data_IF_373405863457
#
_entry.id   IF_373405863457
#
_cell.length_a   1.000
_cell.length_b   1.000
_cell.length_c   1.000
_cell.angle_alpha   90.00
_cell.angle_beta   90.00
_cell.angle_gamma   90.00
#
_symmetry.space_group_name_H-M   'P 1'
#
loop_
_entity.id
_entity.type
_entity.pdbx_description
1 polymer ?
#
# COMPACT_ATOMS: atom_id res chain seq x y z
N UNK A 1 -16.35 -2.64 -11.33
CA UNK A 1 -15.79 -2.71 -10.21
C UNK A 1 -14.73 -1.71 -10.00
N UNK A 2 -14.92 -0.33 -9.23
CA UNK A 2 -14.04 0.98 -9.21
C UNK A 2 -13.06 0.27 -8.02
N UNK A 3 -11.44 0.59 -8.82
CA UNK A 3 -10.57 0.71 -7.65
C UNK A 3 -10.42 2.32 -7.23
N UNK A 4 -9.70 1.94 -6.20
CA UNK A 4 -9.74 3.46 -5.19
C UNK A 4 -8.10 3.72 -5.51
N UNK A 5 -7.90 4.72 -5.45
CA UNK A 5 -6.21 5.28 -5.08
C UNK A 5 -6.41 6.22 -3.81
N UNK A 6 -5.55 5.25 -3.05
CA UNK A 6 -4.97 4.99 -1.17
C UNK A 6 -3.70 5.96 -1.37
N UNK A 7 -3.42 7.06 -0.56
CA UNK A 7 -2.17 7.58 -0.06
C UNK A 7 -1.45 7.14 0.96
N UNK A 8 -0.44 6.67 1.63
CA UNK A 8 -0.26 6.36 2.60
C UNK A 8 1.17 6.98 2.73
N UNK A 9 1.16 7.50 4.02
CA UNK A 9 2.37 8.73 4.31
C UNK A 9 3.15 8.27 5.52
N UNK A 10 4.26 9.07 5.37
CA UNK A 10 5.02 8.69 6.69
C UNK A 10 4.49 9.16 7.89
N UNK A 11 3.93 8.80 8.88
CA UNK A 11 3.55 8.88 10.20
C UNK A 11 4.56 9.12 10.91
N UNK A 12 4.43 9.87 11.98
CA UNK A 12 4.94 10.46 12.89
C UNK A 12 5.67 9.14 13.73
N UNK A 13 6.82 9.19 13.50
CA UNK A 13 7.69 8.41 14.33
C UNK A 13 9.03 8.97 15.83
N UNK A 14 8.13 9.03 16.63
CA UNK A 14 9.17 9.78 17.29
C UNK A 14 10.34 8.69 17.82
N UNK A 15 11.54 9.67 18.04
CA UNK A 15 13.11 9.23 18.43
C UNK A 15 13.85 8.82 17.18
N UNK A 16 13.05 8.67 15.40
CA UNK A 16 13.87 9.25 14.96
C UNK A 16 14.19 10.70 13.92
N UNK A 17 14.58 10.38 12.99
CA UNK A 17 15.02 11.77 12.01
C UNK A 17 13.11 12.65 11.63
N UNK A 18 12.25 11.36 11.19
CA UNK A 18 10.85 11.37 11.11
C UNK A 18 10.10 11.79 12.02
N UNK A 19 10.28 12.22 13.50
CA UNK A 19 9.70 12.82 14.61
C UNK A 19 8.01 13.17 14.20
N UNK A 20 8.21 14.16 13.19
CA UNK A 20 6.92 14.73 13.07
C UNK A 20 6.35 13.89 11.43
N UNK A 21 7.44 13.02 10.91
CA UNK A 21 6.26 12.32 10.17
C UNK A 21 6.79 12.96 8.59
N UNK A 22 6.43 12.42 7.53
CA UNK A 22 6.80 13.02 6.19
C UNK A 22 6.11 12.84 5.23
N UNK A 23 5.33 13.95 4.85
CA UNK A 23 4.27 13.96 3.78
C UNK A 23 4.82 13.57 2.29
N UNK A 24 5.80 13.38 1.97
CA UNK A 24 6.70 13.43 0.82
C UNK A 24 7.21 11.97 0.54
N UNK A 25 7.07 10.88 1.62
CA UNK A 25 7.35 9.98 1.70
C UNK A 25 6.10 9.01 1.87
N UNK A 26 6.27 7.70 1.32
CA UNK A 26 5.12 6.93 1.39
C UNK A 26 4.76 6.09 0.56
N UNK A 27 3.33 5.62 0.20
CA UNK A 27 3.19 4.95 -0.90
C UNK A 27 2.08 5.29 -1.55
N UNK A 28 1.51 5.05 -2.50
CA UNK A 28 0.15 4.98 -3.43
C UNK A 28 -0.42 3.85 -3.70
N UNK A 29 -1.44 3.25 -3.61
CA UNK A 29 -1.72 1.66 -3.48
C UNK A 29 -2.95 2.10 -4.21
N UNK A 30 -2.86 1.21 -5.71
CA UNK A 30 -4.31 1.06 -6.42
C UNK A 30 -5.01 0.15 -5.91
N UNK A 31 -6.00 -0.15 -5.45
CA UNK A 31 -7.08 -1.20 -4.56
C UNK A 31 -8.03 -1.06 -4.61
N UNK A 32 -9.37 -2.21 -4.77
CA UNK A 32 -10.77 -2.32 -4.34
C UNK A 32 -10.95 -2.12 -2.87
N UNK A 33 -11.54 -0.95 -2.54
CA UNK A 33 -12.26 -0.88 -1.18
C UNK A 33 -13.76 -1.22 -1.18
N UNK A 34 -13.87 -1.27 -0.15
CA UNK A 34 -15.51 -1.97 0.36
C UNK A 34 -15.98 -0.20 0.74
N UNK A 35 -17.65 -0.20 0.80
CA UNK A 35 -17.76 0.81 1.43
C UNK A 35 -17.64 1.59 2.49
N UNK A 36 -17.07 0.43 3.48
CA UNK A 36 -16.61 0.43 4.94
C UNK A 36 -15.27 0.99 4.78
N UNK A 37 -14.33 1.64 3.72
CA UNK A 37 -13.23 1.99 3.81
C UNK A 37 -12.43 0.54 3.56
N UNK A 38 -12.29 -0.70 3.61
CA UNK A 38 -11.89 -1.74 4.03
C UNK A 38 -11.14 -2.61 2.28
N UNK A 39 -10.06 -2.99 2.51
CA UNK A 39 -9.57 -3.60 1.34
C UNK A 39 -10.76 -4.86 0.77
N UNK A 40 -11.48 -4.94 -0.19
CA UNK A 40 -12.12 -5.74 -0.67
C UNK A 40 -11.90 -7.42 -1.16
N UNK A 41 -11.81 -8.14 -0.64
CA UNK A 41 -11.19 -9.17 -0.93
C UNK A 41 -11.63 -9.94 -2.25
N UNK A 42 -12.96 -9.89 -2.02
CA UNK A 42 -13.32 -10.48 -3.88
C UNK A 42 -12.94 -9.73 -5.33
N UNK A 43 -13.08 -8.72 -5.21
CA UNK A 43 -12.89 -7.88 -5.73
C UNK A 43 -11.51 -7.64 -6.08
N UNK A 44 -10.60 -7.97 -4.51
CA UNK A 44 -9.43 -7.69 -5.24
C UNK A 44 -8.57 -9.24 -6.04
N UNK A 45 -9.41 -10.25 -5.60
CA UNK A 45 -9.13 -11.18 -6.36
C UNK A 45 -9.20 -11.25 -8.10
N UNK A 46 -10.57 -10.32 -8.45
CA UNK A 46 -10.78 -9.97 -9.65
C UNK A 46 -9.94 -9.03 -10.57
N UNK A 47 -9.46 -8.07 -9.72
CA UNK A 47 -8.50 -6.79 -10.16
C UNK A 47 -7.32 -6.93 -9.93
N UNK A 48 -6.79 -8.09 -9.75
CA UNK A 48 -5.42 -8.05 -8.90
C UNK A 48 -4.12 -7.68 -10.38
N UNK A 49 -4.75 -7.34 -11.23
CA UNK A 49 -3.33 -7.29 -12.17
C UNK A 49 -3.44 -5.52 -12.24
N UNK A 50 -4.39 -5.08 -12.04
CA UNK A 50 -4.51 -3.27 -11.78
C UNK A 50 -4.23 -2.83 -10.55
N UNK A 51 -4.35 -3.92 -9.14
CA UNK A 51 -3.46 -3.54 -8.15
C UNK A 51 -2.69 -3.15 -7.75
N UNK A 52 -1.71 -1.80 -8.16
CA UNK A 52 -0.68 -1.11 -7.75
C UNK A 52 0.03 -0.84 -6.73
N UNK A 53 0.96 -0.83 -6.52
CA UNK A 53 1.90 0.09 -5.67
C UNK A 53 2.88 0.85 -6.29
N UNK A 54 3.17 2.16 -5.89
CA UNK A 54 4.14 3.15 -6.03
C UNK A 54 4.57 3.52 -4.41
N UNK A 55 5.91 3.21 -4.75
CA UNK A 55 6.63 3.72 -2.97
C UNK A 55 7.09 4.96 -3.90
N UNK A 56 7.49 6.27 -2.95
CA UNK A 56 7.77 7.56 -2.98
C UNK A 56 8.42 8.09 -1.75
N UNK A 57 9.66 8.82 -2.52
CA UNK A 57 10.26 9.24 -1.35
C UNK A 57 10.50 10.62 -1.87
N UNK A 58 11.35 11.57 -1.13
CA UNK A 58 12.37 13.40 -1.88
C UNK A 58 13.71 12.66 -3.07
N UNK A 59 14.59 11.81 -1.87
CA UNK A 59 15.18 11.45 -2.12
C UNK A 59 15.68 10.27 -3.09
N UNK A 60 14.49 9.37 -3.80
CA UNK A 60 14.83 8.24 -4.22
C UNK A 60 13.95 8.44 -5.40
N UNK A 61 14.10 7.86 -6.79
CA UNK A 61 13.17 7.50 -7.88
C UNK A 61 12.33 6.58 -7.42
N UNK A 62 10.65 7.07 -7.95
CA UNK A 62 9.83 6.01 -7.64
C UNK A 62 9.68 4.85 -7.96
N UNK A 63 9.53 3.80 -6.95
CA UNK A 63 9.30 2.17 -7.34
C UNK A 63 8.22 1.59 -7.54
N UNK A 64 8.12 1.35 -8.66
CA UNK A 64 6.25 0.75 -8.70
C UNK A 64 6.44 -0.92 -8.47
N UNK A 65 5.83 -1.50 -8.22
CA UNK A 65 4.73 -2.76 -7.75
C UNK A 65 3.36 -3.19 -7.81
N UNK A 66 3.60 -4.31 -7.37
CA UNK A 66 1.89 -4.86 -7.50
C UNK A 66 1.75 -4.85 -5.84
N UNK A 67 0.17 -5.10 -5.41
CA UNK A 67 -0.27 -5.21 -4.40
C UNK A 67 -0.35 -6.90 -4.10
N UNK A 68 0.32 -7.59 -3.42
CA UNK A 68 0.27 -9.28 -3.56
C UNK A 68 -0.40 -9.49 -2.09
N UNK A 69 -1.13 -10.93 -2.30
CA UNK A 69 -1.64 -11.37 -0.96
C UNK A 69 -1.11 -12.58 -0.53
N UNK A 70 -0.96 -13.11 -0.16
CA UNK A 70 -0.86 -14.43 1.01
C UNK A 70 -1.11 -14.67 2.17
N UNK A 71 -2.48 -15.98 1.86
CA UNK A 71 -2.74 -15.86 3.05
C UNK A 71 -4.01 -14.67 3.79
N UNK A 72 -3.13 -14.18 4.96
CA UNK A 72 -3.84 -12.78 5.65
C UNK A 72 -2.58 -12.36 5.35
N UNK A 73 -1.63 -12.38 4.69
CA UNK A 73 -0.62 -11.21 4.56
C UNK A 73 -0.79 -10.65 3.34
N UNK A 74 -0.47 -9.42 3.39
CA UNK A 74 -0.40 -8.11 2.52
C UNK A 74 1.34 -7.72 2.29
N UNK A 75 1.57 -7.78 0.76
CA UNK A 75 2.63 -7.75 0.42
C UNK A 75 3.03 -6.57 -0.66
N UNK A 76 3.80 -5.66 -1.11
CA UNK A 76 4.24 -4.74 -1.93
C UNK A 76 5.51 -5.63 -2.52
N UNK A 77 4.78 -5.98 -3.47
CA UNK A 77 5.95 -7.03 -4.39
C UNK A 77 6.00 -5.91 -5.88
N UNK A 78 7.70 -5.65 -5.62
CA UNK A 78 8.49 -4.86 -6.59
C UNK A 78 8.85 -5.77 -7.70
N UNK A 79 8.99 -6.89 -7.50
CA UNK A 79 9.68 -7.72 -8.80
C UNK A 79 8.68 -8.89 -9.36
N UNK A 80 8.36 -8.64 -10.74
CA UNK A 80 7.48 -9.32 -11.37
C UNK A 80 7.90 -11.14 -10.94
N UNK A 81 9.39 -11.36 -11.34
CA UNK A 81 9.93 -12.96 -11.77
C UNK A 81 10.02 -13.22 -9.91
N UNK A 82 10.50 -12.58 -8.79
CA UNK A 82 10.72 -13.18 -7.52
C UNK A 82 10.17 -12.81 -6.67
N UNK A 83 9.54 -13.48 -5.30
CA UNK A 83 9.18 -13.06 -3.95
C UNK A 83 10.42 -12.48 -3.09
N UNK A 84 11.67 -12.11 -3.45
CA UNK A 84 13.25 -12.20 -2.23
C UNK A 84 12.54 -10.48 -1.63
N UNK A 85 11.97 -9.59 -3.05
CA UNK A 85 12.07 -8.01 -2.54
C UNK A 85 10.53 -7.99 -1.80
N UNK A 86 9.95 -8.92 -1.38
CA UNK A 86 8.42 -8.59 -1.24
C UNK A 86 8.11 -7.79 0.62
N UNK A 87 8.23 -6.45 0.56
CA UNK A 87 7.70 -6.31 1.79
C UNK A 87 6.29 -6.34 2.39
N UNK A 88 6.40 -6.88 3.42
CA UNK A 88 5.42 -7.39 4.66
C UNK A 88 4.54 -5.99 4.64
N UNK A 89 3.36 -6.05 4.46
CA UNK A 89 2.84 -4.70 5.25
C UNK A 89 1.80 -4.84 6.24
N UNK A 90 2.40 -4.30 7.15
CA UNK A 90 1.99 -5.02 8.70
C UNK A 90 0.05 -4.01 8.91
N UNK A 91 -0.93 -5.31 9.00
CA UNK A 91 -2.09 -4.84 9.33
C UNK A 91 -3.08 -4.20 7.95
N UNK A 92 -2.37 -4.46 7.08
CA UNK A 92 -3.16 -3.81 5.68
C UNK A 92 -4.41 -4.06 5.71
N UNK A 93 -4.85 -5.46 5.87
CA UNK A 93 -6.25 -5.92 5.19
C UNK A 93 -7.16 -5.81 6.81
N UNK A 94 -6.33 -5.53 7.88
CA UNK A 94 -7.26 -4.65 9.17
C UNK A 94 -7.39 -3.58 9.16
N UNK A 95 -6.52 -2.71 7.99
CA UNK A 95 -6.62 -1.31 8.10
C UNK A 95 -8.01 -0.41 7.39
N UNK A 96 -8.50 0.78 7.72
CA UNK A 96 -9.72 0.96 7.85
C UNK A 96 -9.21 2.67 6.82
N UNK A 97 -9.45 2.71 5.16
CA UNK A 97 -9.15 3.94 4.80
C UNK A 97 -10.03 4.82 4.87
N UNK A 98 -9.77 5.84 5.63
CA UNK A 98 -10.87 6.84 5.47
C UNK A 98 -10.19 8.28 4.83
N UNK A 99 -10.71 9.16 4.02
CA UNK A 99 -10.66 10.61 2.91
C UNK A 99 -10.44 11.02 5.21
N UNK A 100 -8.70 11.75 5.04
CA UNK A 100 -8.61 12.41 6.06
C UNK A 100 -7.47 12.14 7.15
N UNK A 101 -7.26 10.91 6.97
CA UNK A 101 -6.86 9.88 7.92
C UNK A 101 -5.10 10.12 7.36
#
# INVERSE_FOLDING_TARGET
MTLSRIIMRLARNPGTEFADGDDHRGYTLTAPLTDDGMLDLDAFGKARADCTVRRFAPDEDATLGRLARRRDNWYFDYDDQDDTDDEAVHKLGQHRFAVGE
#
